data_IF_328692365925
#
_entry.id   IF_328692365925
#
_cell.length_a   1.000
_cell.length_b   1.000
_cell.length_c   1.000
_cell.angle_alpha   90.00
_cell.angle_beta   90.00
_cell.angle_gamma   90.00
#
_symmetry.space_group_name_H-M   'P 1'
#
loop_
_entity.id
_entity.type
_entity.pdbx_description
1 polymer ?
#
# COMPACT_ATOMS: atom_id res chain seq x y z
N UNK A 1 -22.80 -11.57 -12.46
CA UNK A 1 -23.81 -11.35 -10.65
C UNK A 1 -25.04 -10.46 -11.04
N UNK A 2 -25.83 -10.91 -9.98
CA UNK A 2 -27.30 -9.90 -10.35
C UNK A 2 -27.23 -8.70 -9.52
N UNK A 3 -28.18 -8.05 -9.08
CA UNK A 3 -28.40 -7.01 -8.20
C UNK A 3 -28.89 -7.69 -6.65
N UNK A 4 -29.64 -9.03 -6.67
CA UNK A 4 -29.90 -9.74 -5.48
C UNK A 4 -28.75 -9.73 -4.94
N UNK A 5 -27.84 -10.24 -5.32
CA UNK A 5 -26.99 -11.42 -4.86
C UNK A 5 -25.63 -10.08 -4.54
N UNK A 6 -25.56 -9.17 -5.17
CA UNK A 6 -24.71 -7.94 -4.67
C UNK A 6 -25.19 -7.64 -2.69
N UNK A 7 -27.01 -7.26 -3.38
CA UNK A 7 -27.14 -6.44 -1.94
C UNK A 7 -27.71 -7.79 -0.60
N UNK A 8 -27.20 -8.46 -1.43
CA UNK A 8 -27.44 -10.42 0.11
C UNK A 8 -25.49 -10.64 0.22
N UNK A 9 -24.50 -9.46 -0.46
CA UNK A 9 -23.34 -9.95 0.24
C UNK A 9 -22.87 -8.97 0.96
N UNK A 10 -23.50 -7.43 0.49
CA UNK A 10 -23.03 -6.56 0.74
C UNK A 10 -23.94 -5.30 1.08
N UNK A 11 -24.10 -4.68 2.42
CA UNK A 11 -25.14 -3.55 2.60
C UNK A 11 -25.14 -2.59 1.73
N UNK A 12 -24.10 -1.89 1.54
CA UNK A 12 -24.64 -0.64 0.42
C UNK A 12 -23.24 -0.82 -0.58
N UNK A 13 -22.88 0.10 -1.64
CA UNK A 13 -21.82 0.51 -2.12
C UNK A 13 -20.68 0.81 -1.79
N UNK A 14 -21.26 1.43 -0.64
CA UNK A 14 -19.74 2.07 0.18
C UNK A 14 -19.29 1.01 1.31
N UNK A 15 -20.45 -0.03 1.59
CA UNK A 15 -19.75 -1.21 2.71
C UNK A 15 -18.80 -1.94 1.49
N UNK A 16 -19.23 -2.22 0.21
CA UNK A 16 -18.44 -3.29 -0.54
C UNK A 16 -17.25 -2.12 -0.92
N UNK A 17 -17.37 -0.75 -0.94
CA UNK A 17 -16.07 -0.10 -1.22
C UNK A 17 -15.25 -0.06 -0.04
N UNK A 18 -15.25 0.06 1.08
CA UNK A 18 -14.82 -0.24 2.17
C UNK A 18 -13.97 -1.38 2.55
N UNK A 19 -15.19 -2.92 2.19
CA UNK A 19 -14.22 -4.03 2.19
C UNK A 19 -13.51 -4.16 0.88
N UNK A 20 -13.37 -3.73 -0.24
CA UNK A 20 -12.80 -3.69 -1.12
C UNK A 20 -11.34 -3.05 -0.89
N UNK A 21 -11.08 -2.25 -0.27
CA UNK A 21 -10.26 -1.56 0.00
C UNK A 21 -9.59 -1.54 1.12
N UNK A 22 -9.68 -2.53 2.37
CA UNK A 22 -9.36 -3.26 3.04
C UNK A 22 -8.47 -4.39 2.70
N UNK A 23 -9.08 -5.12 1.53
CA UNK A 23 -8.86 -6.67 1.23
C UNK A 23 -7.60 -6.14 0.26
N UNK A 24 -7.83 -5.19 -0.85
CA UNK A 24 -6.74 -4.55 -1.68
C UNK A 24 -5.28 -4.07 -0.86
N UNK A 25 -5.96 -3.53 0.65
CA UNK A 25 -4.32 -2.99 1.46
C UNK A 25 -3.70 -4.42 1.98
N UNK A 26 -4.60 -4.93 2.34
CA UNK A 26 -4.03 -6.45 3.10
C UNK A 26 -3.54 -7.32 2.31
N UNK A 27 -3.58 -7.68 0.69
CA UNK A 27 -3.11 -8.10 -0.19
C UNK A 27 -1.30 -6.75 -0.87
N UNK A 28 -1.69 -5.81 -0.46
CA UNK A 28 -0.55 -4.87 -0.61
C UNK A 28 0.34 -4.96 0.48
N UNK A 29 0.01 -5.04 1.59
CA UNK A 29 0.53 -5.14 2.73
C UNK A 29 1.27 -6.67 3.05
N UNK A 30 1.03 -7.22 2.63
CA UNK A 30 1.72 -8.79 2.36
C UNK A 30 2.76 -8.90 1.33
N UNK A 31 2.67 -8.20 0.05
CA UNK A 31 3.72 -8.12 -0.82
C UNK A 31 5.28 -6.99 -0.82
N UNK A 32 4.24 -6.76 -0.19
CA UNK A 32 5.73 -5.09 0.66
C UNK A 32 6.63 -5.77 1.56
N UNK A 33 5.96 -6.46 2.43
CA UNK A 33 6.61 -7.35 3.40
C UNK A 33 7.41 -8.50 2.75
N UNK A 34 6.82 -9.33 1.93
CA UNK A 34 7.15 -9.99 1.44
C UNK A 34 8.77 -9.99 0.47
N UNK A 35 8.66 -8.83 -0.22
CA UNK A 35 9.62 -7.96 -1.29
C UNK A 35 10.61 -7.23 -0.22
N UNK A 36 10.66 -6.72 0.82
CA UNK A 36 11.37 -6.03 1.54
C UNK A 36 11.92 -7.32 2.56
N UNK A 37 11.73 -8.47 3.10
CA UNK A 37 12.29 -9.43 3.86
C UNK A 37 13.31 -9.48 3.41
N UNK A 38 14.44 -9.81 4.47
CA UNK A 38 15.99 -9.57 4.21
C UNK A 38 16.03 -11.38 3.49
N UNK A 39 17.51 -10.81 2.55
CA UNK A 39 17.44 -11.67 1.34
C UNK A 39 18.91 -12.09 1.35
N UNK A 40 19.79 -12.92 0.91
CA UNK A 40 21.06 -13.32 1.13
C UNK A 40 21.58 -12.76 -0.12
N UNK A 41 22.95 -11.74 0.39
CA UNK A 41 23.79 -11.33 -0.83
C UNK A 41 22.82 -9.47 -1.16
N UNK A 42 21.79 -9.37 -0.12
CA UNK A 42 21.31 -7.79 -0.69
C UNK A 42 21.09 -6.97 0.46
N UNK A 43 21.68 -6.14 0.43
CA UNK A 43 21.21 -4.85 1.26
C UNK A 43 19.73 -4.31 1.54
N UNK A 44 19.87 -3.74 3.05
CA UNK A 44 18.15 -3.01 2.69
C UNK A 44 17.79 -2.13 2.05
N UNK A 45 18.74 -1.35 0.97
CA UNK A 45 19.08 -0.52 0.74
C UNK A 45 18.68 -1.25 -1.00
N UNK A 46 19.18 -1.71 -1.66
CA UNK A 46 19.18 -2.95 -2.94
C UNK A 46 17.36 -3.35 -2.14
N UNK A 47 17.00 -3.91 -1.25
CA UNK A 47 15.50 -4.46 -1.39
C UNK A 47 14.88 -3.33 -1.23
N UNK A 48 14.93 -2.02 -1.23
CA UNK A 48 14.05 -0.74 -0.98
C UNK A 48 13.98 -0.62 -2.92
N UNK A 49 15.39 -0.16 -3.36
CA UNK A 49 15.64 0.29 -4.59
C UNK A 49 15.36 -1.13 -5.48
N UNK A 50 14.93 -2.21 -5.45
CA UNK A 50 14.93 -3.25 -5.79
C UNK A 50 13.19 -3.46 -6.13
N UNK A 51 12.43 -3.25 -4.97
CA UNK A 51 10.47 -2.46 -4.73
C UNK A 51 10.32 -1.84 -5.56
N UNK A 52 10.71 -0.56 -5.38
CA UNK A 52 10.45 1.01 -6.12
C UNK A 52 10.68 0.45 -7.76
N UNK A 53 11.76 -0.26 -8.23
CA UNK A 53 12.14 -0.11 -9.24
C UNK A 53 11.20 -1.42 -10.45
N UNK A 54 10.49 -2.59 -9.53
CA UNK A 54 9.77 -3.52 -9.41
C UNK A 54 8.73 -2.94 -9.61
N UNK A 55 7.93 -1.99 -9.08
CA UNK A 55 6.40 -1.12 -8.95
C UNK A 55 6.67 -0.35 -10.20
N UNK A 56 7.42 0.50 -10.49
CA UNK A 56 7.62 1.39 -12.34
C UNK A 56 7.84 0.16 -13.24
N UNK A 57 8.47 -1.17 -13.24
CA UNK A 57 8.45 -1.60 -14.53
C UNK A 57 7.06 -2.75 -14.65
N UNK A 58 6.21 -2.23 -13.31
CA UNK A 58 4.72 -3.22 -13.80
C UNK A 58 3.58 -2.24 -14.18
N UNK A 59 3.90 -0.94 -14.80
CA UNK A 59 3.24 -0.10 -15.00
C UNK A 59 2.40 -0.72 -16.14
N UNK A 60 3.28 -0.89 -17.09
CA UNK A 60 2.51 -1.24 -18.57
C UNK A 60 1.63 -2.60 -18.90
N UNK A 61 2.08 -3.50 -17.71
CA UNK A 61 1.66 -4.54 -17.64
C UNK A 61 0.00 -4.09 -17.11
N UNK A 62 0.05 -2.82 -16.55
CA UNK A 62 -1.04 -3.00 -15.41
C UNK A 62 -1.82 -1.53 -16.16
N UNK A 63 -1.87 -1.68 -17.64
CA UNK A 63 -2.17 -0.62 -18.32
C UNK A 63 -2.10 1.29 -17.21
N UNK A 64 -0.79 1.48 -16.74
CA UNK A 64 -1.04 2.55 -15.94
C UNK A 64 -2.44 2.71 -14.66
N UNK A 65 -3.06 1.68 -14.65
CA UNK A 65 -4.08 1.98 -13.62
C UNK A 65 -3.81 3.19 -12.53
N UNK A 66 -2.86 2.55 -11.90
CA UNK A 66 -2.44 3.77 -10.52
C UNK A 66 -2.90 2.55 -9.55
N UNK A 67 -2.66 3.30 -8.03
CA UNK A 67 -2.65 2.69 -6.88
C UNK A 67 -4.27 2.91 -6.20
N UNK A 68 -5.02 1.80 -5.60
CA UNK A 68 -6.79 2.01 -5.69
C UNK A 68 -6.94 2.67 -4.35
N UNK A 69 -5.71 2.74 -3.19
CA UNK A 69 -6.12 3.05 -2.46
C UNK A 69 -5.65 5.20 -2.93
N UNK A 70 -5.23 5.28 -3.73
CA UNK A 70 -4.49 6.79 -4.01
C UNK A 70 -6.05 7.12 -4.63
N UNK A 71 -6.12 6.50 -6.13
CA UNK A 71 -7.43 6.68 -6.53
C UNK A 71 -8.76 7.30 -5.36
N UNK A 72 -8.75 6.35 -4.41
CA UNK A 72 -10.25 6.23 -3.03
C UNK A 72 -9.80 7.55 -2.51
N UNK A 73 -8.86 8.05 -1.79
CA UNK A 73 -8.38 9.09 -0.97
C UNK A 73 -8.49 10.14 -2.34
N UNK A 74 -7.93 10.31 -3.42
CA UNK A 74 -8.33 11.78 -4.25
C UNK A 74 -9.81 11.50 -4.74
N UNK A 75 -10.70 10.62 -4.87
CA UNK A 75 -12.31 10.46 -5.57
C UNK A 75 -12.94 10.72 -4.31
N UNK A 76 -13.23 10.07 -3.24
CA UNK A 76 -14.29 9.88 -2.29
C UNK A 76 -13.46 9.90 -0.72
N UNK A 77 -12.30 10.33 -0.44
CA UNK A 77 -11.73 10.36 0.52
C UNK A 77 -12.08 11.68 1.63
N UNK A 78 -12.75 12.89 0.91
CA UNK A 78 -13.49 13.93 1.05
C UNK A 78 -14.97 13.96 1.42
N UNK A 79 -15.84 12.71 0.69
CA UNK A 79 -17.42 12.83 0.60
C UNK A 79 -17.43 12.04 1.40
N UNK A 80 -16.75 10.88 1.67
CA UNK A 80 -17.23 9.73 2.58
C UNK A 80 -16.31 9.56 3.46
N UNK A 81 -16.73 10.21 5.26
CA UNK A 81 -16.45 10.32 5.99
C UNK A 81 -15.14 8.85 6.75
N UNK A 82 -16.02 7.57 6.24
CA UNK A 82 -15.76 6.49 6.31
C UNK A 82 -14.79 5.80 5.59
N UNK A 83 -14.54 6.47 3.96
CA UNK A 83 -13.39 6.38 3.55
C UNK A 83 -12.26 6.63 3.39
N UNK A 84 -12.55 8.30 3.85
CA UNK A 84 -11.59 8.85 4.34
C UNK A 84 -10.91 8.49 5.51
N UNK A 85 -11.00 7.95 6.43
CA UNK A 85 -10.77 7.28 7.42
C UNK A 85 -10.11 5.81 7.72
N UNK A 86 -10.77 5.14 6.37
CA UNK A 86 -10.24 3.92 6.04
C UNK A 86 -8.95 4.15 4.94
N UNK A 87 -9.30 4.94 3.93
CA UNK A 87 -7.70 5.06 3.33
C UNK A 87 -6.53 6.10 4.63
N UNK A 88 -6.89 6.45 5.13
CA UNK A 88 -6.10 7.17 5.96
C UNK A 88 -5.05 5.91 6.92
N UNK A 89 -5.72 5.21 7.31
CA UNK A 89 -5.75 3.99 7.52
C UNK A 89 -4.77 3.20 7.42
N UNK A 90 -4.93 2.55 5.49
CA UNK A 90 -4.35 1.71 5.21
C UNK A 90 -3.76 2.60 4.55
N UNK A 91 -3.40 3.54 4.34
CA UNK A 91 -1.91 4.11 3.73
C UNK A 91 -0.89 4.38 4.79
N UNK A 92 -1.37 4.41 5.89
CA UNK A 92 -0.27 4.21 7.14
C UNK A 92 0.44 3.34 7.44
N UNK A 93 -0.69 2.36 6.83
CA UNK A 93 0.13 0.73 7.10
C UNK A 93 0.99 0.37 6.18
N UNK A 94 0.99 1.13 5.08
CA UNK A 94 2.06 0.63 4.18
C UNK A 94 3.31 1.78 4.22
N UNK A 95 3.28 2.77 5.06
CA UNK A 95 4.23 3.31 5.56
C UNK A 95 5.20 2.64 6.64
N UNK A 96 4.06 1.94 7.42
CA UNK A 96 4.42 0.86 8.77
C UNK A 96 5.05 -0.24 7.96
N UNK A 97 5.12 -0.89 6.53
CA UNK A 97 5.31 -1.85 6.20
C UNK A 97 6.63 -1.89 5.05
N UNK A 98 7.21 -0.22 4.92
CA UNK A 98 8.11 -0.45 4.28
C UNK A 98 9.01 0.18 5.46
N UNK A 99 8.98 1.03 6.31
CA UNK A 99 9.61 1.48 7.94
C UNK A 99 10.57 0.98 8.26
N UNK A 100 10.63 -0.30 8.40
CA UNK A 100 11.51 -1.23 9.02
C UNK A 100 13.10 -1.15 8.44
N UNK A 101 12.46 -1.56 6.69
CA UNK A 101 13.90 -1.62 5.95
C UNK A 101 14.58 -0.18 5.66
N UNK A 102 13.65 0.79 5.64
CA UNK A 102 14.34 2.18 5.93
C UNK A 102 15.15 2.52 7.02
N UNK A 103 14.96 1.81 8.17
CA UNK A 103 15.53 2.23 9.09
C UNK A 103 16.72 1.70 9.13
N UNK A 104 16.32 0.09 8.82
CA UNK A 104 17.57 -1.26 8.64
C UNK A 104 18.57 0.18 7.86
N UNK A 105 18.22 0.84 6.57
CA UNK A 105 19.41 1.50 5.64
C UNK A 105 19.93 2.56 6.16
N UNK A 106 19.30 2.89 7.03
CA UNK A 106 19.68 4.67 8.14
C UNK A 106 20.73 4.09 8.81
N UNK A 107 20.60 2.90 9.79
CA UNK A 107 21.83 1.80 10.50
C UNK A 107 23.12 1.28 9.69
N UNK A 108 22.52 0.54 8.88
CA UNK A 108 23.84 0.53 8.18
C UNK A 108 24.57 1.60 6.92
N UNK A 109 24.20 2.56 7.31
CA UNK A 109 24.86 3.84 6.61
C UNK A 109 24.61 4.11 4.92
N UNK A 110 23.16 3.39 4.37
CA UNK A 110 23.21 3.76 3.24
C UNK A 110 22.51 4.58 3.22
N UNK A 111 21.38 5.32 3.85
CA UNK A 111 20.60 5.99 3.86
C UNK A 111 21.21 6.92 5.06
N UNK A 112 20.33 8.13 4.92
CA UNK A 112 20.86 9.46 5.82
C UNK A 112 20.58 9.02 7.07
N UNK A 113 20.48 9.14 8.91
CA UNK A 113 19.96 9.35 9.57
C UNK A 113 19.54 10.37 9.95
N UNK A 114 19.88 11.89 9.13
CA UNK A 114 19.31 13.21 9.50
C UNK A 114 17.81 13.87 9.21
N UNK A 115 17.31 12.48 8.54
CA UNK A 115 15.68 12.42 8.35
C UNK A 115 15.25 11.68 9.10
N UNK A 116 14.30 12.20 9.42
CA UNK A 116 13.35 10.72 10.49
C UNK A 116 12.53 9.84 9.16
N UNK A 117 12.29 8.72 9.55
CA UNK A 117 12.14 7.71 8.78
C UNK A 117 10.53 7.66 8.42
N UNK A 118 9.94 8.36 9.42
CA UNK A 118 8.44 8.61 9.97
C UNK A 118 8.49 9.57 10.30
N UNK A 119 7.40 10.65 10.07
CA UNK A 119 7.18 11.74 10.60
C UNK A 119 5.74 11.94 11.87
#
# INVERSE_FOLDING_TARGET
MTKGAFYNAFKSKEQFLYEATLLYSELNIKRIQAELLPKSGQTSYDRLLTFYIKMFEAQPRMNYTGCFINNMMAEVGYTSELMGQANKIEFDRFIDAILPTVVEAQQDGYLTPHIEAKH
#
